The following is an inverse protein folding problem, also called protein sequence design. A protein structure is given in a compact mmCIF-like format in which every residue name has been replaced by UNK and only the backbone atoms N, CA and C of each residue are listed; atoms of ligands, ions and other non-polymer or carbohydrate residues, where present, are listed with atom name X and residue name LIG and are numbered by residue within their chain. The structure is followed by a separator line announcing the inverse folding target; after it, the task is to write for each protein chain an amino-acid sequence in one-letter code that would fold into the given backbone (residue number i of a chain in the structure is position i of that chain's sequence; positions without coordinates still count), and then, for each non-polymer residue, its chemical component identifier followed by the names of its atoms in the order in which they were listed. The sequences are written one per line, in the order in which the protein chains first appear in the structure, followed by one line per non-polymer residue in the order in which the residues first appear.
data_IF_564303878708
#
_entry.id   IF_564303878708
#
_cell.length_a   1.000
_cell.length_b   1.000
_cell.length_c   1.000
_cell.angle_alpha   90.00
_cell.angle_beta   90.00
_cell.angle_gamma   90.00
#
_symmetry.space_group_name_H-M   'P 1'
#
loop_
_entity.id
_entity.type
_entity.pdbx_description
1 polymer ?
#
# COMPACT_ATOMS: atom_id res chain seq x y z
N UNK A 1 17.83 -24.55 -22.70
CA UNK A 1 16.35 -24.24 -23.05
C UNK A 1 15.67 -23.38 -21.96
N UNK A 2 14.78 -22.35 -22.88
CA UNK A 2 14.50 -21.10 -21.52
C UNK A 2 13.31 -21.60 -21.80
N UNK A 3 12.90 -22.23 -20.60
CA UNK A 3 11.27 -22.35 -20.73
C UNK A 3 10.26 -21.04 -21.25
N UNK A 4 9.66 -20.95 -21.97
CA UNK A 4 9.08 -20.15 -22.14
C UNK A 4 7.75 -19.96 -20.90
N UNK A 5 7.61 -19.10 -20.07
CA UNK A 5 6.28 -18.66 -19.36
C UNK A 5 5.36 -18.50 -20.35
N UNK A 6 4.28 -19.65 -20.13
CA UNK A 6 2.84 -19.29 -21.13
C UNK A 6 1.81 -18.51 -20.13
N UNK A 7 1.88 -17.18 -20.57
CA UNK A 7 0.95 -16.50 -20.43
C UNK A 7 -1.00 -17.79 -20.31
N UNK A 8 -0.97 -18.69 -19.42
CA UNK A 8 -2.47 -18.98 -19.25
C UNK A 8 -3.60 -17.81 -18.90
N UNK A 9 -3.93 -17.93 -19.86
CA UNK A 9 -5.42 -16.39 -19.40
C UNK A 9 -6.12 -17.25 -18.67
N UNK A 10 -6.02 -16.54 -17.61
CA UNK A 10 -7.23 -16.76 -16.19
C UNK A 10 -8.39 -16.34 -16.54
N UNK A 11 -9.65 -17.04 -16.63
CA UNK A 11 -11.13 -16.52 -16.79
C UNK A 11 -11.38 -16.20 -15.46
N UNK A 12 -11.03 -14.66 -15.81
CA UNK A 12 -11.66 -13.94 -13.94
C UNK A 12 -13.06 -13.76 -13.93
N UNK A 13 -13.48 -13.91 -13.05
CA UNK A 13 -15.68 -14.23 -12.69
C UNK A 13 -15.76 -12.82 -12.04
N UNK A 14 -14.98 -12.87 -11.12
CA UNK A 14 -14.96 -11.63 -9.98
C UNK A 14 -14.32 -10.43 -10.45
N UNK A 15 -14.26 -9.31 -10.05
CA UNK A 15 -13.96 -7.58 -9.89
C UNK A 15 -12.26 -7.89 -9.52
N UNK A 16 -12.39 -8.61 -8.21
CA UNK A 16 -11.02 -9.20 -7.84
C UNK A 16 -10.18 -9.53 -8.40
N UNK A 17 -10.49 -11.06 -8.58
CA UNK A 17 -9.69 -12.11 -9.79
C UNK A 17 -8.98 -10.94 -10.62
N UNK A 18 -9.65 -10.17 -11.95
CA UNK A 18 -9.24 -9.25 -12.38
C UNK A 18 -8.40 -8.55 -12.07
N UNK A 19 -8.83 -7.96 -11.08
CA UNK A 19 -7.69 -7.12 -10.25
C UNK A 19 -6.70 -7.31 -10.11
N UNK A 20 -6.58 -8.74 -9.87
CA UNK A 20 -5.11 -9.20 -9.00
C UNK A 20 -4.54 -9.72 -10.93
N UNK A 21 -4.72 -10.52 -11.79
CA UNK A 21 -4.71 -10.89 -13.02
C UNK A 21 -4.10 -9.96 -13.53
N UNK A 22 -4.78 -8.31 -13.82
CA UNK A 22 -4.54 -6.86 -14.38
C UNK A 22 -3.15 -6.28 -13.91
N UNK A 23 -2.77 -7.11 -12.62
CA UNK A 23 -1.65 -6.30 -11.78
C UNK A 23 -0.63 -6.04 -12.40
N UNK A 24 -0.04 -7.17 -13.17
CA UNK A 24 1.60 -7.06 -13.70
C UNK A 24 1.50 -6.11 -14.69
N UNK A 25 0.09 -5.74 -15.81
CA UNK A 25 -0.12 -4.57 -16.71
C UNK A 25 -0.07 -3.42 -16.16
N UNK A 26 -0.76 -3.20 -15.00
CA UNK A 26 -0.81 -1.49 -14.38
C UNK A 26 0.35 -1.54 -13.67
N UNK A 27 1.85 -2.66 -13.14
CA UNK A 27 2.52 -2.06 -12.97
C UNK A 27 3.72 -2.18 -14.32
N UNK A 28 3.94 -2.53 -15.10
CA UNK A 28 4.59 -2.07 -16.20
C UNK A 28 3.79 -0.59 -17.15
N UNK A 29 2.63 -0.10 -16.47
CA UNK A 29 2.50 1.02 -17.15
C UNK A 29 3.05 2.02 -15.86
N UNK A 30 2.93 1.59 -14.84
CA UNK A 30 3.43 2.79 -13.47
C UNK A 30 4.70 3.01 -13.84
N UNK A 31 5.51 2.11 -14.26
CA UNK A 31 7.20 1.98 -14.25
C UNK A 31 7.11 2.45 -15.74
N UNK A 32 6.20 2.64 -16.50
CA UNK A 32 6.50 3.16 -17.98
C UNK A 32 6.10 4.89 -17.60
N UNK A 33 5.60 5.37 -17.01
CA UNK A 33 5.35 6.70 -16.29
C UNK A 33 6.25 7.20 -15.71
N UNK A 34 7.02 6.41 -14.84
CA UNK A 34 7.87 7.27 -13.67
C UNK A 34 9.13 7.07 -15.18
N UNK A 35 9.62 6.26 -15.86
CA UNK A 35 10.70 6.46 -16.74
C UNK A 35 10.39 7.72 -17.28
N UNK A 36 9.39 8.36 -17.62
CA UNK A 36 9.20 9.49 -18.27
C UNK A 36 10.10 10.22 -17.71
N UNK A 37 9.97 10.53 -16.06
CA UNK A 37 10.12 11.60 -15.27
C UNK A 37 11.60 11.05 -14.37
N UNK A 38 11.93 10.09 -14.21
CA UNK A 38 12.84 9.19 -13.44
C UNK A 38 14.29 10.31 -13.06
N UNK A 39 14.60 10.06 -14.44
CA UNK A 39 15.88 11.13 -14.56
C UNK A 39 16.06 12.67 -13.77
N UNK A 40 15.11 13.23 -14.07
CA UNK A 40 14.77 14.67 -13.90
C UNK A 40 14.61 14.64 -12.15
N UNK A 41 14.11 13.49 -11.65
CA UNK A 41 13.81 13.74 -9.71
C UNK A 41 15.39 12.83 -9.54
N UNK A 42 15.88 11.66 -10.08
CA UNK A 42 17.26 11.61 -9.14
C UNK A 42 18.40 12.34 -9.42
N UNK A 43 18.31 13.06 -10.80
CA UNK A 43 19.55 13.85 -11.08
C UNK A 43 19.26 15.29 -9.51
N UNK A 44 18.07 15.91 -8.84
CA UNK A 44 18.29 16.49 -8.18
C UNK A 44 17.95 16.05 -6.55
N UNK A 45 18.35 14.71 -6.76
CA UNK A 45 18.13 13.96 -5.12
C UNK A 45 19.88 14.26 -4.95
N UNK A 46 20.24 14.54 -3.47
CA UNK A 46 20.99 14.71 -2.66
C UNK A 46 20.93 14.11 -1.38
N UNK A 47 19.60 13.43 -1.00
CA UNK A 47 19.18 13.16 0.19
C UNK A 47 19.52 11.80 0.43
N UNK A 48 19.16 11.41 1.69
CA UNK A 48 19.17 9.75 2.14
C UNK A 48 17.55 9.18 1.35
N UNK A 49 17.51 7.56 1.83
CA UNK A 49 16.44 7.27 0.92
C UNK A 49 15.25 7.60 2.29
N UNK A 50 14.28 8.42 1.42
CA UNK A 50 12.95 7.98 2.29
C UNK A 50 12.12 7.09 2.24
N UNK A 51 12.22 5.94 1.35
CA UNK A 51 11.96 4.75 1.38
C UNK A 51 12.73 3.67 1.80
N UNK A 52 12.84 3.59 2.89
CA UNK A 52 14.49 3.06 3.65
C UNK A 52 13.93 1.78 3.69
N UNK A 53 15.26 0.40 3.96
CA UNK A 53 15.08 -0.77 4.98
C UNK A 53 13.74 -0.87 5.67
N UNK A 54 13.55 -0.12 6.29
CA UNK A 54 12.56 -0.14 7.13
C UNK A 54 11.33 -0.40 6.92
N UNK A 55 11.11 0.62 5.84
CA UNK A 55 9.90 0.33 5.04
C UNK A 55 9.81 -0.29 4.13
N UNK A 56 10.50 -1.26 3.65
CA UNK A 56 10.45 -2.18 2.89
C UNK A 56 10.05 -3.85 4.25
N UNK A 57 10.79 -3.78 4.74
CA UNK A 57 10.28 -4.59 6.04
C UNK A 57 8.89 -4.24 6.36
N UNK A 58 8.00 -3.07 6.80
CA UNK A 58 7.00 -2.94 7.00
C UNK A 58 5.97 -3.59 5.98
N UNK A 59 6.21 -3.38 4.80
CA UNK A 59 5.40 -3.75 3.33
C UNK A 59 5.62 -5.35 3.50
N UNK A 60 6.46 -5.69 3.91
CA UNK A 60 6.50 -7.40 3.83
C UNK A 60 6.06 -8.30 5.15
N UNK A 61 5.54 -7.07 6.42
CA UNK A 61 5.53 -8.02 7.30
C UNK A 61 3.65 -8.31 6.78
N UNK A 62 3.24 -8.97 7.65
CA UNK A 62 1.61 -9.26 7.76
C UNK A 62 0.77 -8.40 8.10
N UNK A 63 1.10 -7.11 8.10
CA UNK A 63 0.79 -5.62 8.60
C UNK A 63 0.54 -4.89 6.87
N UNK A 64 1.20 -5.49 6.23
CA UNK A 64 1.97 -4.66 4.67
C UNK A 64 0.48 -3.87 4.16
N UNK A 65 -0.27 -4.48 3.89
CA UNK A 65 -1.43 -3.59 3.45
C UNK A 65 -1.76 -2.23 4.05
N UNK A 66 -1.78 -2.05 5.47
CA UNK A 66 -1.59 -0.93 5.84
C UNK A 66 -0.99 0.18 6.01
N UNK A 67 0.84 -0.49 5.69
CA UNK A 67 1.49 0.40 5.19
C UNK A 67 1.50 0.78 3.97
N UNK A 68 1.55 -0.36 2.56
CA UNK A 68 1.06 -0.01 1.57
C UNK A 68 -0.02 1.79 1.44
N UNK A 69 -1.14 1.32 2.22
CA UNK A 69 -2.30 2.17 2.10
C UNK A 69 -2.17 3.45 2.56
N UNK A 70 -1.46 3.52 3.49
CA UNK A 70 -0.19 5.09 4.32
C UNK A 70 0.56 5.64 2.42
N UNK A 71 0.85 4.78 2.24
CA UNK A 71 2.14 4.94 1.29
C UNK A 71 1.51 5.58 0.28
N UNK A 72 0.43 5.33 -0.58
CA UNK A 72 -0.65 5.15 -1.20
C UNK A 72 -1.08 6.46 -1.23
N UNK A 73 -1.65 7.40 0.11
CA UNK A 73 -2.92 8.40 0.30
C UNK A 73 -1.64 8.88 0.86
N UNK A 74 -0.11 9.28 0.90
CA UNK A 74 0.69 10.02 1.30
C UNK A 74 1.16 10.69 -0.02
N UNK A 75 1.42 9.59 -1.38
CA UNK A 75 1.43 10.02 -2.68
C UNK A 75 0.53 10.68 -3.31
N UNK A 76 -0.66 10.58 -2.42
CA UNK A 76 -1.67 10.77 -3.55
C UNK A 76 -2.21 12.24 -2.80
N UNK A 77 -2.02 12.52 -1.85
CA UNK A 77 -2.69 13.61 -1.33
C UNK A 77 -1.37 14.85 -0.72
N UNK A 78 -0.32 14.62 -1.12
CA UNK A 78 1.00 15.25 -0.67
C UNK A 78 1.94 15.41 -1.66
N UNK A 79 2.58 14.39 -2.27
CA UNK A 79 3.80 14.23 -3.42
C UNK A 79 3.43 14.53 -4.92
N UNK A 80 2.08 13.86 -5.28
CA UNK A 80 1.74 14.19 -6.41
C UNK A 80 0.75 15.81 -6.90
N UNK A 81 0.16 16.04 -5.58
CA UNK A 81 0.01 17.65 -6.03
C UNK A 81 0.88 18.59 -5.56
N UNK A 82 1.98 18.30 -5.01
CA UNK A 82 3.07 19.22 -4.70
C UNK A 82 3.78 19.22 -5.67
N UNK A 83 4.43 17.99 -6.66
CA UNK A 83 5.18 17.68 -7.63
C UNK A 83 4.06 18.55 -9.06
N UNK A 84 3.06 18.25 -9.62
CA UNK A 84 2.16 18.90 -10.42
C UNK A 84 2.11 20.77 -9.99
N UNK A 85 2.25 21.22 -8.89
CA UNK A 85 2.32 22.34 -8.74
C UNK A 85 3.98 23.08 -9.27
N UNK A 86 4.89 22.33 -8.54
CA UNK A 86 6.20 22.92 -9.24
C UNK A 86 6.92 22.42 -9.93
N UNK A 87 6.46 21.62 -10.52
CA UNK A 87 6.36 21.15 -12.09
C UNK A 87 6.15 22.00 -13.14
N UNK A 88 6.27 23.30 -13.64
CA UNK A 88 6.71 24.12 -14.81
C UNK A 88 7.52 23.77 -16.06
N UNK A 89 8.23 22.65 -15.50
CA UNK A 89 9.37 22.65 -17.09
C UNK A 89 9.19 21.41 -17.44
N UNK A 90 8.93 20.00 -16.99
CA UNK A 90 7.97 18.75 -17.47
C UNK A 90 6.73 18.79 -17.40
N UNK A 91 6.22 17.77 -18.69
CA UNK A 91 5.27 17.52 -19.11
C UNK A 91 4.38 17.01 -17.58
N UNK A 92 2.72 17.64 -17.10
CA UNK A 92 2.00 17.17 -15.68
C UNK A 92 1.52 15.68 -16.37
N UNK A 93 1.56 15.29 -18.01
CA UNK A 93 1.10 14.16 -18.31
C UNK A 93 1.65 12.62 -17.22
N UNK A 94 3.15 12.08 -16.92
CA UNK A 94 3.17 11.35 -16.56
C UNK A 94 2.75 11.52 -15.19
N UNK A 95 2.87 12.58 -14.39
CA UNK A 95 2.38 12.67 -12.91
C UNK A 95 0.83 12.19 -12.88
N UNK A 96 0.31 13.00 -13.88
CA UNK A 96 -1.45 12.45 -13.64
C UNK A 96 -1.41 10.83 -14.00
N UNK A 97 -0.99 10.16 -14.89
CA UNK A 97 -0.61 9.03 -15.11
C UNK A 97 -0.52 8.01 -14.01
N UNK A 98 0.56 8.63 -13.19
CA UNK A 98 0.92 7.87 -12.08
C UNK A 98 -0.36 8.01 -11.08
N UNK A 99 -0.64 9.01 -10.86
CA UNK A 99 -1.90 9.38 -9.60
C UNK A 99 -2.97 8.68 -10.15
N UNK A 100 -3.42 8.53 -11.18
CA UNK A 100 -4.53 7.84 -12.03
C UNK A 100 -4.43 6.17 -11.14
N UNK A 101 -2.85 5.70 -11.52
CA UNK A 101 -2.84 4.45 -11.01
C UNK A 101 -2.79 4.08 -9.86
N UNK A 102 -2.85 5.15 -8.63
CA UNK A 102 -2.22 5.31 -7.80
C UNK A 102 -3.65 5.06 -6.90
N UNK A 103 -4.47 5.53 -7.70
CA UNK A 103 -6.08 6.01 -7.20
C UNK A 103 -6.83 4.78 -7.56
N UNK A 104 -6.94 4.08 -8.53
CA UNK A 104 -6.84 2.92 -9.01
C UNK A 104 -6.56 1.92 -7.82
N UNK A 105 -5.03 1.87 -7.62
CA UNK A 105 -4.36 1.02 -6.82
C UNK A 105 -5.45 0.77 -5.44
N UNK A 106 -5.22 1.55 -4.99
CA UNK A 106 -6.03 2.08 -3.49
C UNK A 106 -7.38 1.98 -3.53
N UNK A 107 -8.18 2.20 -4.35
CA UNK A 107 -9.56 1.79 -4.85
C UNK A 107 -9.55 0.00 -4.83
N UNK A 108 -8.48 -0.82 -5.47
CA UNK A 108 -8.94 -1.96 -5.64
C UNK A 108 -8.48 -2.87 -4.54
N UNK A 109 -7.39 -1.94 -3.56
CA UNK A 109 -7.09 -2.90 -2.62
C UNK A 109 -8.32 -2.82 -1.50
N UNK A 110 -8.74 -1.40 -1.28
CA UNK A 110 -9.67 -1.71 -0.35
C UNK A 110 -11.22 -2.46 -1.15
N UNK A 111 -11.21 -2.15 -2.24
CA UNK A 111 -12.66 -3.35 -2.27
C UNK A 111 -11.89 -4.76 -2.14
N UNK A 112 -10.97 -4.78 -2.67
CA UNK A 112 -10.65 -6.20 -2.51
C UNK A 112 -9.62 -6.92 -1.31
N UNK A 113 -9.58 -6.21 -0.31
CA UNK A 113 -9.28 -6.69 1.11
C UNK A 113 -9.82 -7.75 1.86
N UNK A 114 -10.12 -8.52 0.89
CA UNK A 114 -10.46 -10.07 1.11
C UNK A 114 -9.52 -10.56 0.59
N UNK A 115 -8.71 -10.84 -0.47
CA UNK A 115 -7.92 -10.94 -1.61
C UNK A 115 -6.78 -10.84 -1.25
N UNK A 116 -6.38 -9.59 -0.39
CA UNK A 116 -5.38 -9.65 0.09
C UNK A 116 -5.40 -9.64 1.79
N UNK A 117 -4.29 -10.97 2.08
CA UNK A 117 -4.16 -11.44 3.49
C UNK A 117 -3.59 -9.27 4.02
N UNK A 118 -4.22 -9.38 5.17
CA UNK A 118 -3.87 -8.03 5.81
C UNK A 118 -4.34 -8.34 7.59
N UNK A 119 -3.51 -8.20 8.27
CA UNK A 119 -3.73 -8.35 10.02
C UNK A 119 -3.91 -6.92 10.25
N UNK A 120 -5.04 -6.97 11.21
CA UNK A 120 -4.73 -5.51 12.19
C UNK A 120 -3.39 -5.75 12.40
N UNK A 121 -2.79 -4.32 12.70
CA UNK A 121 -1.67 -4.15 13.39
C UNK A 121 -1.85 -4.19 15.12
N UNK A 122 -3.16 -4.38 14.95
CA UNK A 122 -3.28 -4.27 16.62
C UNK A 122 -4.65 -5.18 16.88
N UNK A 123 -4.71 -6.40 17.16
CA UNK A 123 -6.54 -7.12 17.48
C UNK A 123 -6.65 -7.05 18.67
N UNK A 124 -7.13 -6.15 18.98
CA UNK A 124 -8.02 -6.00 20.03
C UNK A 124 -8.52 -6.56 21.07
N UNK A 125 -9.27 -7.42 19.95
CA UNK A 125 -10.43 -8.71 19.66
C UNK A 125 -9.80 -9.53 20.75
N UNK A 126 -8.22 -9.93 20.75
CA UNK A 126 -7.94 -10.53 21.72
C UNK A 126 -8.01 -10.23 23.30
N UNK A 127 -7.79 -8.58 23.54
CA UNK A 127 -7.83 -7.99 24.76
C UNK A 127 -9.56 -8.34 25.33
N UNK A 128 -10.30 -7.95 24.07
CA UNK A 128 -11.98 -7.56 24.61
C UNK A 128 -12.35 -9.26 24.80
N UNK A 129 -11.94 -10.16 24.30
CA UNK A 129 -12.22 -11.87 24.03
C UNK A 129 -12.03 -12.41 26.16
N UNK A 130 -10.27 -11.69 26.11
CA UNK A 130 -9.97 -12.24 27.14
C UNK A 130 -10.65 -11.71 28.80
N UNK A 131 -10.70 -10.50 28.65
CA UNK A 131 -11.68 -9.40 29.39
C UNK A 131 -12.89 -9.90 29.57
N UNK A 132 -13.66 -10.39 28.88
CA UNK A 132 -15.09 -10.93 28.64
C UNK A 132 -15.04 -12.08 29.62
N UNK A 133 -14.15 -13.14 29.28
CA UNK A 133 -13.90 -14.37 29.86
C UNK A 133 -13.91 -14.66 31.69
N UNK A 134 -13.20 -12.96 31.91
CA UNK A 134 -13.00 -12.55 32.95
C UNK A 134 -14.22 -12.23 33.99
N UNK A 135 -15.37 -12.00 33.21
CA UNK A 135 -16.80 -11.78 33.86
C UNK A 135 -16.69 -10.23 35.36
N UNK A 136 -17.38 -10.83 36.47
CA UNK A 136 -16.79 -9.81 36.94
C UNK A 136 -15.82 -9.01 37.71
N UNK A 137 -14.51 -9.97 37.32
CA UNK A 137 -13.25 -9.93 38.06
C UNK A 137 -12.20 -9.06 36.72
N UNK A 138 -12.60 -8.79 35.61
CA UNK A 138 -12.33 -7.94 34.64
C UNK A 138 -12.02 -6.50 35.01
N UNK A 139 -12.85 -6.18 35.64
CA UNK A 139 -12.99 -4.64 35.69
C UNK A 139 -11.61 -4.65 36.40
N UNK A 140 -11.37 -5.09 37.59
CA UNK A 140 -10.27 -4.88 38.34
C UNK A 140 -8.59 -5.15 37.88
N UNK A 141 -8.75 -6.35 37.15
CA UNK A 141 -7.62 -7.00 36.21
C UNK A 141 -7.17 -5.57 35.28
N UNK A 142 -8.36 -4.83 34.34
CA UNK A 142 -7.67 -4.17 33.68
C UNK A 142 -7.26 -2.53 34.48
N UNK A 143 -7.89 -1.85 35.59
CA UNK A 143 -7.45 -1.09 36.21
C UNK A 143 -6.20 -1.25 36.99
N UNK A 144 -5.98 -2.06 37.36
CA UNK A 144 -5.14 -2.84 38.42
C UNK A 144 -3.61 -2.70 37.42
N UNK A 145 -3.48 -2.95 35.92
CA UNK A 145 -2.53 -2.55 34.87
C UNK A 145 -2.43 -1.58 34.33
N UNK A 146 -3.45 -0.05 34.89
CA UNK A 146 -3.08 0.86 33.86
C UNK A 146 -1.56 1.59 33.95
N UNK A 147 -0.06 0.80 34.75
CA UNK A 147 0.84 1.64 34.48
C UNK A 147 1.15 0.98 33.31
N UNK A 148 0.56 -0.08 32.61
CA UNK A 148 1.57 -0.63 31.27
C UNK A 148 0.87 0.82 30.47
N UNK A 149 0.07 1.59 30.13
CA UNK A 149 0.16 2.43 29.68
C UNK A 149 1.15 3.69 29.94
#
# INVERSE_FOLDING_TARGET
LSDSAQCRRVDCKTDCCSFVEGFPVRLKELRSAYREIQNFYESNDDMEPLLDENVQQNINSPYGCHVMNEILRFYLDTILPTAVQKDHLHSKTPINSIGNIFQDLKRDILKCRNYFFCQNPFEFASIKNSYEKMKEKGVYKAMGELDIL
#
